data_IF_682839653404
#
_entry.id   IF_682839653404
#
_cell.length_a   1.000
_cell.length_b   1.000
_cell.length_c   1.000
_cell.angle_alpha   90.00
_cell.angle_beta   90.00
_cell.angle_gamma   90.00
#
_symmetry.space_group_name_H-M   'P 1'
#
loop_
_entity.id
_entity.type
_entity.pdbx_description
1 polymer ?
#
# COMPACT_ATOMS: atom_id res chain seq x y z
N UNK A 1 -2.02 49.82 -11.89
CA UNK A 1 -0.87 49.06 -11.55
C UNK A 1 -1.70 47.99 -10.91
N UNK A 2 -1.70 47.23 -10.71
CA UNK A 2 -2.87 45.74 -10.59
C UNK A 2 -2.10 45.35 -9.35
N UNK A 3 -2.00 45.38 -7.86
CA UNK A 3 -1.53 44.84 -6.56
C UNK A 3 -2.58 43.79 -6.01
N UNK A 4 -3.12 43.07 -7.32
CA UNK A 4 -3.96 42.19 -6.76
C UNK A 4 -3.24 40.62 -7.68
N UNK A 5 -1.97 40.51 -7.47
CA UNK A 5 -1.57 39.34 -8.04
C UNK A 5 -0.30 38.36 -7.20
N UNK A 6 -0.03 38.99 -6.36
CA UNK A 6 1.11 38.32 -5.87
C UNK A 6 1.10 37.31 -4.61
N UNK A 7 0.17 37.16 -3.86
CA UNK A 7 0.06 36.17 -2.78
C UNK A 7 -0.19 35.20 -2.56
N UNK A 8 -0.74 34.63 -4.19
CA UNK A 8 -1.53 33.39 -4.23
C UNK A 8 -0.19 32.15 -4.00
N UNK A 9 0.84 32.66 -5.08
CA UNK A 9 1.96 31.63 -4.98
C UNK A 9 2.93 30.86 -4.32
N UNK A 10 2.03 30.64 -3.01
CA UNK A 10 3.24 30.25 -2.00
C UNK A 10 2.61 28.91 -1.30
N UNK A 11 1.08 28.69 -1.64
CA UNK A 11 0.18 27.56 -1.16
C UNK A 11 0.13 26.31 -1.98
N UNK A 12 1.31 25.97 -2.92
CA UNK A 12 1.52 24.70 -3.62
C UNK A 12 2.32 23.97 -2.62
N UNK A 13 1.04 23.51 -1.35
CA UNK A 13 0.95 22.61 -0.44
C UNK A 13 1.41 21.20 -1.23
N UNK A 14 3.04 20.96 -0.51
CA UNK A 14 2.99 19.24 -0.77
C UNK A 14 1.44 18.40 0.18
N UNK A 15 0.75 18.16 -0.32
CA UNK A 15 -0.55 17.52 0.10
C UNK A 15 -0.24 16.57 1.14
N UNK A 16 -0.60 16.45 1.98
CA UNK A 16 -0.08 15.34 3.05
C UNK A 16 0.09 14.16 2.55
N UNK A 17 0.62 13.62 2.74
CA UNK A 17 1.16 11.94 2.76
C UNK A 17 -0.26 11.52 3.66
N UNK A 18 -1.33 10.64 3.33
CA UNK A 18 -2.05 10.17 3.88
C UNK A 18 -2.32 8.21 4.36
N UNK A 19 -2.78 7.83 4.75
CA UNK A 19 -3.26 6.33 4.84
C UNK A 19 -3.68 5.73 3.26
N UNK A 20 -4.68 7.01 2.85
CA UNK A 20 -5.25 6.28 1.94
C UNK A 20 -4.12 6.57 0.59
N UNK A 21 -3.86 7.51 0.21
CA UNK A 21 -2.57 7.92 -0.75
C UNK A 21 -1.81 6.79 -0.72
N UNK A 22 -1.31 6.78 0.40
CA UNK A 22 -0.19 5.06 0.96
C UNK A 22 -0.70 4.20 0.16
N UNK A 23 -2.06 3.51 0.87
CA UNK A 23 -2.68 2.24 0.54
C UNK A 23 -2.87 2.26 -0.99
N UNK A 24 -3.44 3.27 -1.62
CA UNK A 24 -3.40 3.68 -2.77
C UNK A 24 -2.29 3.33 -4.00
N UNK A 25 -1.48 3.67 -3.32
CA UNK A 25 0.04 3.52 -4.52
C UNK A 25 -0.01 2.33 -4.58
N UNK A 26 0.20 1.06 -3.37
CA UNK A 26 0.45 0.01 -3.15
C UNK A 26 -0.89 -1.14 -4.18
N UNK A 27 -1.69 -0.44 -4.49
CA UNK A 27 -2.91 -1.05 -4.70
C UNK A 27 -2.33 -0.97 -6.09
N UNK A 28 -2.06 0.26 -7.17
CA UNK A 28 -1.57 0.59 -8.12
C UNK A 28 -0.42 -0.33 -8.65
N UNK A 29 0.63 -0.39 -7.79
CA UNK A 29 1.61 -0.97 -7.94
C UNK A 29 1.52 -2.66 -8.05
N UNK A 30 0.63 -3.37 -7.04
CA UNK A 30 0.00 -4.53 -6.89
C UNK A 30 -0.53 -4.91 -8.28
N UNK A 31 -1.25 -3.53 -9.70
CA UNK A 31 -1.98 -3.68 -10.35
C UNK A 31 -1.61 -3.97 -11.59
N UNK A 32 0.17 -3.58 -11.63
CA UNK A 32 0.94 -3.13 -12.34
C UNK A 32 1.82 -4.37 -12.78
N UNK A 33 1.72 -5.07 -11.17
CA UNK A 33 2.96 -6.71 -11.15
C UNK A 33 2.11 -7.97 -11.88
N UNK A 34 2.77 -8.29 -12.96
CA UNK A 34 2.55 -9.56 -14.04
C UNK A 34 3.72 -10.45 -13.91
N UNK A 35 3.29 -11.70 -13.27
CA UNK A 35 3.96 -12.59 -13.87
C UNK A 35 5.20 -12.92 -14.77
N UNK A 36 6.43 -13.56 -14.59
CA UNK A 36 7.31 -13.92 -15.58
C UNK A 36 6.46 -14.57 -16.86
N UNK A 37 7.03 -13.49 -18.26
CA UNK A 37 6.40 -14.69 -19.18
C UNK A 37 6.78 -15.40 -19.79
N UNK A 38 7.86 -16.16 -19.44
CA UNK A 38 8.66 -17.90 -19.39
C UNK A 38 8.06 -18.85 -18.76
N UNK A 39 6.95 -18.43 -17.78
CA UNK A 39 6.57 -19.36 -16.83
C UNK A 39 5.77 -20.40 -17.40
N UNK A 40 4.69 -21.29 -16.74
CA UNK A 40 3.55 -22.31 -17.29
C UNK A 40 2.40 -21.13 -16.69
N UNK A 41 1.87 -21.50 -17.55
CA UNK A 41 0.35 -21.32 -17.63
C UNK A 41 -0.17 -21.35 -15.96
N UNK A 42 -0.15 -22.62 -15.26
CA UNK A 42 -0.41 -22.95 -14.08
C UNK A 42 0.27 -22.19 -13.31
N UNK A 43 1.36 -21.78 -13.26
CA UNK A 43 2.07 -20.37 -12.62
C UNK A 43 2.14 -19.07 -12.26
N UNK A 44 1.63 -18.87 -13.58
CA UNK A 44 0.93 -17.41 -13.64
C UNK A 44 -0.29 -17.10 -13.41
N UNK A 45 -0.84 -18.79 -13.10
CA UNK A 45 -2.61 -18.36 -12.84
C UNK A 45 -2.63 -18.09 -11.02
N UNK A 46 -1.29 -18.73 -10.28
CA UNK A 46 -1.51 -19.12 -9.25
C UNK A 46 -0.67 -17.31 -9.11
N UNK A 47 0.23 -17.47 -9.62
CA UNK A 47 0.79 -15.53 -9.64
C UNK A 47 -0.44 -14.38 -9.65
N UNK A 48 -0.98 -14.86 -10.28
CA UNK A 48 -2.09 -13.73 -10.35
C UNK A 48 -3.58 -13.75 -8.98
N UNK A 49 -3.64 -14.93 -8.81
CA UNK A 49 -4.23 -15.30 -7.87
C UNK A 49 -3.68 -14.82 -6.35
N UNK A 50 -2.72 -14.87 -6.40
CA UNK A 50 -1.61 -13.97 -4.92
C UNK A 50 -1.51 -12.75 -5.44
N UNK A 51 -1.46 -12.35 -5.88
CA UNK A 51 -1.63 -10.81 -6.78
C UNK A 51 -3.26 -10.54 -6.15
N UNK A 52 -4.08 -10.94 -6.53
CA UNK A 52 -5.61 -10.84 -5.79
C UNK A 52 -5.98 -10.69 -4.68
N UNK A 53 -5.45 -11.79 -4.07
CA UNK A 53 -5.93 -11.75 -2.70
C UNK A 53 -4.92 -10.41 -1.77
N UNK A 54 -3.77 -10.47 -2.15
CA UNK A 54 -3.03 -9.30 -1.51
C UNK A 54 -4.14 -8.03 -1.96
N UNK A 55 -3.89 -7.65 -2.79
CA UNK A 55 -5.13 -6.26 -3.74
C UNK A 55 -6.75 -6.42 -2.38
N UNK A 56 -6.78 -7.31 -1.83
CA UNK A 56 -8.40 -7.59 -1.16
C UNK A 56 -8.06 -7.30 -0.12
N UNK A 57 -6.76 -7.44 0.65
CA UNK A 57 -6.27 -7.07 2.00
C UNK A 57 -6.15 -5.92 1.78
N UNK A 58 -5.28 -5.09 0.68
CA UNK A 58 -5.22 -3.68 1.05
C UNK A 58 -6.63 -3.17 0.89
N UNK A 59 -7.81 -3.17 -0.32
CA UNK A 59 -8.99 -2.98 -0.33
C UNK A 59 -9.54 -2.74 1.37
N UNK A 60 -9.91 -3.90 1.65
CA UNK A 60 -10.28 -4.24 3.52
C UNK A 60 -9.90 -3.45 3.94
N UNK A 61 -8.43 -2.87 4.04
CA UNK A 61 -8.10 -1.91 5.11
C UNK A 61 -8.24 -0.21 4.49
N UNK A 62 -8.65 -0.35 3.68
CA UNK A 62 -8.69 1.12 3.28
C UNK A 62 -9.81 1.58 3.15
N UNK A 63 -11.33 0.07 3.01
CA UNK A 63 -12.80 0.79 3.67
C UNK A 63 -12.64 0.66 5.26
N UNK A 64 -11.87 0.01 6.13
CA UNK A 64 -11.28 0.17 7.46
C UNK A 64 -11.24 1.15 8.03
N UNK A 65 -9.59 2.09 7.21
CA UNK A 65 -9.36 3.59 7.86
C UNK A 65 -10.51 4.74 7.00
N UNK A 66 -11.15 4.70 6.22
CA UNK A 66 -12.04 5.48 5.32
C UNK A 66 -13.30 5.73 6.24
N UNK A 67 -13.38 4.64 7.79
CA UNK A 67 -14.91 4.92 8.28
C UNK A 67 -14.36 5.79 10.24
N UNK A 68 -13.41 6.20 10.12
CA UNK A 68 -12.49 7.30 11.35
C UNK A 68 -12.65 8.52 11.02
N UNK A 69 -13.78 9.37 11.16
CA UNK A 69 -13.87 10.79 11.41
C UNK A 69 -13.53 11.34 12.85
N UNK A 70 -12.58 11.69 12.95
CA UNK A 70 -12.10 12.84 14.60
C UNK A 70 -11.10 13.69 14.22
N UNK A 71 -11.77 15.01 14.48
CA UNK A 71 -11.38 15.95 14.29
C UNK A 71 -10.25 16.32 15.14
N UNK A 72 -8.87 16.88 14.74
CA UNK A 72 -7.41 17.07 15.57
C UNK A 72 -6.77 18.10 15.16
N UNK A 73 -6.24 18.50 16.29
CA UNK A 73 -4.96 19.75 15.44
C UNK A 73 -3.76 19.27 14.90
N UNK A 74 -3.51 20.12 14.05
CA UNK A 74 -2.34 19.73 12.67
C UNK A 74 -1.05 19.24 13.15
N UNK A 75 -0.37 19.61 13.93
CA UNK A 75 1.35 18.50 14.69
C UNK A 75 0.44 17.41 15.15
N UNK A 76 -0.72 17.18 15.99
CA UNK A 76 -0.80 15.55 16.10
C UNK A 76 -1.76 14.72 14.82
N UNK A 77 -2.36 15.67 13.89
CA UNK A 77 -2.54 14.98 12.75
C UNK A 77 -1.66 14.28 11.87
N UNK A 78 -0.50 14.80 11.87
CA UNK A 78 0.70 14.23 11.11
C UNK A 78 1.56 13.31 11.91
N UNK A 79 1.69 13.17 13.36
CA UNK A 79 2.25 11.63 13.93
C UNK A 79 1.00 10.56 14.02
N UNK A 80 -0.07 11.14 14.12
CA UNK A 80 -1.12 9.78 14.17
C UNK A 80 -1.19 10.24 12.22
N UNK A 81 -1.47 10.91 11.96
CA UNK A 81 -1.63 9.92 10.32
C UNK A 81 -0.02 8.64 9.63
N UNK A 82 1.16 9.16 10.68
CA UNK A 82 2.35 8.38 10.25
C UNK A 82 2.04 6.60 11.38
N UNK A 83 1.03 6.88 11.88
CA UNK A 83 1.00 5.84 12.77
C UNK A 83 -0.48 5.19 12.44
N UNK A 84 -0.92 5.77 11.63
CA UNK A 84 -2.22 4.95 10.64
C UNK A 84 -1.74 4.26 9.69
N UNK A 85 -0.70 4.99 8.98
CA UNK A 85 0.33 4.59 8.01
C UNK A 85 0.92 3.52 8.34
N UNK A 86 1.88 3.09 9.36
CA UNK A 86 2.16 1.90 9.84
C UNK A 86 1.55 0.97 10.47
N UNK A 87 0.30 1.16 11.19
CA UNK A 87 -0.72 0.36 11.69
C UNK A 87 -1.15 -0.37 10.44
N UNK A 88 -1.71 0.60 9.16
CA UNK A 88 -2.61 -0.39 8.03
C UNK A 88 -1.25 -1.15 7.41
N UNK A 89 -0.08 -0.67 7.23
CA UNK A 89 1.12 -1.61 6.34
C UNK A 89 1.24 -2.36 7.19
N UNK A 90 1.41 -2.62 8.81
CA UNK A 90 1.57 -3.39 9.32
C UNK A 90 0.65 -5.04 9.74
N UNK A 91 -0.60 -4.11 9.10
CA UNK A 91 -1.55 -5.32 9.26
C UNK A 91 -2.35 -5.78 8.13
N UNK A 92 -2.08 -5.52 7.07
CA UNK A 92 -1.79 -5.65 5.61
C UNK A 92 -0.40 -7.00 5.33
N UNK A 93 0.05 -6.58 5.98
CA UNK A 93 1.66 -7.11 5.83
C UNK A 93 1.81 -8.38 7.17
N UNK A 94 1.22 -8.47 7.83
CA UNK A 94 0.46 -9.96 8.78
C UNK A 94 -0.30 -10.79 8.09
N UNK A 95 -1.64 -10.35 7.44
CA UNK A 95 -2.63 -10.90 6.71
C UNK A 95 -2.02 -11.55 5.54
N UNK A 96 -1.35 -10.94 5.06
CA UNK A 96 -0.28 -11.49 3.89
C UNK A 96 0.83 -12.80 4.15
N UNK A 97 1.42 -12.45 5.43
CA UNK A 97 2.33 -13.13 5.92
C UNK A 97 1.96 -14.74 6.37
N UNK A 98 0.62 -14.56 6.94
CA UNK A 98 -0.29 -15.46 7.71
C UNK A 98 -0.52 -16.45 6.76
N UNK A 99 -0.83 -15.89 5.73
CA UNK A 99 -1.63 -16.78 4.46
C UNK A 99 -0.73 -18.25 3.87
N UNK A 100 -1.82 -19.20 4.61
CA UNK A 100 -0.62 -20.69 3.80
C UNK A 100 -1.37 -20.52 2.45
N UNK A 101 -0.50 -21.48 1.91
CA UNK A 101 -0.84 -21.83 0.35
C UNK A 101 -0.44 -22.94 0.50
N UNK A 102 -1.41 -24.50 0.66
CA UNK A 102 -1.06 -25.98 0.58
C UNK A 102 -0.39 -26.53 -1.04
N UNK A 103 0.51 -27.10 -1.06
CA UNK A 103 0.36 -27.89 -2.80
C UNK A 103 2.16 -27.48 -2.78
N UNK A 104 2.70 -28.06 -3.66
CA UNK A 104 3.94 -27.87 -4.21
C UNK A 104 3.74 -27.53 -5.88
N UNK A 105 2.74 -27.69 -6.47
CA UNK A 105 2.61 -27.65 -7.34
C UNK A 105 3.00 -26.12 -8.17
N UNK A 106 2.94 -25.74 -9.60
CA UNK A 106 3.37 -24.42 -9.45
C UNK A 106 2.17 -23.16 -9.58
N UNK A 107 0.97 -23.44 -9.65
CA UNK A 107 -0.02 -22.65 -9.40
C UNK A 107 0.38 -22.34 -7.69
N UNK A 108 0.90 -23.21 -6.62
CA UNK A 108 1.21 -22.89 -5.37
C UNK A 108 2.87 -22.51 -5.18
N UNK A 109 3.41 -22.45 -6.30
CA UNK A 109 5.04 -21.52 -6.27
C UNK A 109 4.64 -20.07 -6.71
N UNK A 110 3.79 -20.25 -7.76
CA UNK A 110 3.41 -18.70 -8.17
C UNK A 110 2.55 -18.22 -7.46
N UNK A 111 2.02 -18.59 -6.90
CA UNK A 111 1.54 -17.60 -5.66
C UNK A 111 2.12 -17.40 -4.68
N UNK A 112 2.86 -18.52 -3.69
CA UNK A 112 3.67 -17.84 -2.91
C UNK A 112 4.74 -16.69 -3.54
N UNK A 113 5.26 -16.49 -4.69
CA UNK A 113 6.38 -15.66 -5.48
C UNK A 113 5.49 -14.46 -5.51
N UNK A 114 4.18 -14.22 -5.85
CA UNK A 114 3.17 -13.40 -5.84
C UNK A 114 2.71 -12.54 -4.06
N UNK A 115 3.25 -13.42 -3.56
CA UNK A 115 3.21 -13.17 -1.96
C UNK A 115 4.24 -12.49 -1.75
N UNK A 116 5.49 -13.12 -1.73
CA UNK A 116 6.95 -12.74 -1.75
C UNK A 116 7.20 -11.45 -2.46
N UNK A 117 6.58 -11.00 -3.64
CA UNK A 117 6.90 -9.85 -4.04
C UNK A 117 6.22 -8.58 -3.35
N UNK A 118 4.54 -8.91 -3.09
CA UNK A 118 4.03 -7.65 -2.20
C UNK A 118 4.54 -7.79 -1.18
N UNK A 119 5.23 -8.72 -0.21
CA UNK A 119 5.48 -8.27 1.21
C UNK A 119 6.98 -7.56 1.15
N UNK A 120 7.93 -7.37 0.17
CA UNK A 120 8.78 -6.36 -0.40
C UNK A 120 8.45 -4.93 -0.88
N UNK A 121 7.32 -5.20 -1.99
CA UNK A 121 6.67 -3.60 -2.20
C UNK A 121 6.10 -3.23 -0.46
N UNK A 122 5.10 -3.96 0.15
CA UNK A 122 4.91 -2.81 1.75
C UNK A 122 6.10 -2.67 2.69
N UNK A 123 6.85 -3.98 2.67
CA UNK A 123 8.52 -3.45 3.46
C UNK A 123 9.25 -2.20 2.82
N UNK A 124 9.39 -1.89 1.68
CA UNK A 124 9.50 -0.68 0.89
C UNK A 124 8.38 1.01 1.27
N UNK A 125 7.24 0.46 1.52
CA UNK A 125 6.32 1.76 2.08
C UNK A 125 7.00 1.90 3.22
N UNK A 126 7.22 0.67 4.19
CA UNK A 126 7.01 0.72 5.64
C UNK A 126 8.35 1.77 5.99
N UNK A 127 9.72 1.05 5.33
CA UNK A 127 11.35 1.91 4.93
C UNK A 127 10.61 3.51 5.18
N UNK A 128 9.63 3.86 3.98
CA UNK A 128 9.52 5.20 3.31
C UNK A 128 9.05 6.13 4.75
N UNK A 129 8.00 5.29 4.89
CA UNK A 129 7.10 6.15 6.21
C UNK A 129 8.09 6.21 7.37
N UNK A 130 8.80 5.74 7.95
CA UNK A 130 10.21 5.52 8.87
C UNK A 130 11.04 6.96 8.43
N UNK A 131 11.43 6.78 7.20
CA UNK A 131 11.90 7.85 6.63
C UNK A 131 11.69 9.61 7.10
N UNK A 132 10.19 9.18 6.57
CA UNK A 132 9.49 10.75 6.53
C UNK A 132 9.20 11.37 8.25
N UNK A 133 9.90 10.52 9.19
CA UNK A 133 9.60 11.15 10.52
C UNK A 133 11.28 11.83 11.20
N UNK A 134 12.31 11.77 10.22
CA UNK A 134 13.50 12.74 10.34
C UNK A 134 13.54 14.06 10.11
#
# INVERSE_FOLDING_TARGET
MDLAGETRTAMLTTSPVTVNLVLKELLDDLADTAPPAEQTADYRKGFSAGIRFVRICVLDEIAAVSGGLARVPMAARRHREQQRIRTALQTIRRRVAEQATPGDDDSAAGYRDAVAVALEMISRLMRRAAESEE
#
